data_IF_777060540825
#
_entry.id   IF_777060540825
#
_cell.length_a   1.000
_cell.length_b   1.000
_cell.length_c   1.000
_cell.angle_alpha   90.00
_cell.angle_beta   90.00
_cell.angle_gamma   90.00
#
_symmetry.space_group_name_H-M   'P 1'
#
loop_
_entity.id
_entity.type
_entity.pdbx_description
1 polymer ?
#
# COMPACT_ATOMS: atom_id res chain seq x y z
N UNK A 1 -15.74 -1.88 -3.57
CA UNK A 1 -14.13 -2.41 -3.77
C UNK A 1 -13.51 -1.71 -2.63
N UNK A 2 -12.63 -1.98 -2.52
CA UNK A 2 -11.13 -1.37 -1.82
C UNK A 2 -10.43 -1.31 -1.85
N UNK A 3 -9.36 -0.19 -1.68
CA UNK A 3 -8.10 -0.01 -2.00
C UNK A 3 -7.05 -0.10 -0.49
N UNK A 4 -6.41 -0.86 -0.12
CA UNK A 4 -5.20 -1.16 0.75
C UNK A 4 -4.00 -0.53 0.40
N UNK A 5 -3.06 0.92 1.15
CA UNK A 5 -2.13 1.33 0.70
C UNK A 5 -0.83 0.94 2.14
N UNK A 6 -0.41 0.16 2.08
CA UNK A 6 0.96 -0.23 2.87
C UNK A 6 1.94 0.40 2.33
N UNK A 7 2.59 0.77 3.77
CA UNK A 7 3.98 1.85 3.70
C UNK A 7 5.25 0.85 4.08
N UNK A 8 6.46 1.18 3.31
CA UNK A 8 7.39 0.11 3.94
C UNK A 8 8.87 1.46 3.39
N UNK A 9 9.99 2.00 4.57
CA UNK A 9 11.13 2.62 4.09
C UNK A 9 11.90 1.39 3.32
N UNK A 10 11.74 0.30 3.68
CA UNK A 10 12.44 -0.74 2.75
C UNK A 10 12.39 -1.07 1.55
N UNK A 11 13.03 -0.81 0.14
CA UNK A 11 12.90 -0.81 -0.92
C UNK A 11 12.44 -2.40 -1.07
N UNK A 12 13.31 -3.34 -0.62
CA UNK A 12 13.45 -5.04 -0.86
C UNK A 12 11.86 -5.37 -0.08
N UNK A 13 11.34 -4.77 0.89
CA UNK A 13 10.01 -5.14 1.46
C UNK A 13 8.92 -5.07 0.26
N UNK A 14 9.10 -3.31 0.19
CA UNK A 14 7.79 -3.43 -1.20
C UNK A 14 7.62 -3.88 -2.08
N UNK A 15 9.02 -4.16 -2.96
CA UNK A 15 9.62 -5.27 -3.68
C UNK A 15 8.91 -6.60 -3.42
N UNK A 16 9.21 -7.15 -2.30
CA UNK A 16 8.26 -8.79 -1.93
C UNK A 16 7.10 -8.57 -1.87
N UNK A 17 6.14 -7.55 -1.20
CA UNK A 17 5.00 -7.49 -1.39
C UNK A 17 4.54 -7.44 -2.73
N UNK A 18 4.71 -6.36 -3.57
CA UNK A 18 4.61 -6.44 -4.63
C UNK A 18 4.50 -7.80 -5.72
N UNK A 19 5.59 -8.29 -5.61
CA UNK A 19 5.71 -9.62 -6.50
C UNK A 19 5.08 -10.69 -5.93
N UNK A 20 4.50 -10.61 -4.44
CA UNK A 20 4.17 -11.24 -3.99
C UNK A 20 2.16 -11.46 -4.31
N UNK A 21 1.74 -9.97 -3.93
CA UNK A 21 -0.14 -10.01 -4.22
C UNK A 21 0.20 -10.07 -5.79
N UNK A 22 1.22 -9.78 -6.96
CA UNK A 22 0.65 -9.78 -8.19
C UNK A 22 0.65 -11.41 -8.44
N UNK A 23 1.41 -11.93 -7.73
CA UNK A 23 1.93 -13.40 -8.39
C UNK A 23 0.26 -14.65 -7.92
N UNK A 24 -0.27 -13.75 -6.67
CA UNK A 24 -1.53 -14.00 -6.49
C UNK A 24 -3.13 -13.71 -6.90
N UNK A 25 -2.66 -12.75 -8.69
CA UNK A 25 -3.41 -12.01 -9.56
C UNK A 25 -4.04 -10.53 -8.44
N UNK A 26 -3.71 -10.09 -8.02
CA UNK A 26 -4.30 -8.87 -7.04
C UNK A 26 -3.61 -7.70 -8.31
N UNK A 27 -4.43 -6.68 -8.06
CA UNK A 27 -4.30 -5.49 -9.22
C UNK A 27 -3.66 -4.50 -8.01
N UNK A 28 -1.90 -4.75 -7.85
CA UNK A 28 -1.39 -4.14 -7.00
C UNK A 28 -0.08 -3.03 -7.80
N UNK A 29 0.13 -1.91 -7.54
CA UNK A 29 1.11 -1.12 -7.42
C UNK A 29 2.17 -0.60 -6.36
N UNK A 30 3.47 -0.44 -6.69
CA UNK A 30 4.50 -0.24 -6.16
C UNK A 30 4.84 1.38 -6.72
N UNK A 31 4.93 2.39 -5.15
CA UNK A 31 5.75 3.57 -5.47
C UNK A 31 6.53 4.27 -4.85
N UNK A 32 7.31 4.87 -5.45
CA UNK A 32 8.46 5.59 -4.66
C UNK A 32 7.69 6.95 -3.66
N UNK A 33 7.78 7.06 -2.64
CA UNK A 33 6.65 8.44 -2.03
C UNK A 33 7.94 8.78 -1.22
N UNK A 34 8.54 9.74 -2.12
CA UNK A 34 9.13 10.95 -1.23
C UNK A 34 8.62 12.41 -0.66
N UNK A 35 9.48 12.55 0.43
CA UNK A 35 9.00 13.50 1.81
C UNK A 35 8.96 15.23 1.23
N UNK A 36 7.53 15.01 1.50
CA UNK A 36 7.42 16.54 0.40
C UNK A 36 7.71 16.87 -0.68
N UNK A 37 6.76 15.87 -1.36
CA UNK A 37 6.30 15.62 -2.69
C UNK A 37 4.76 14.97 -2.91
N UNK A 38 4.02 16.30 -3.40
CA UNK A 38 2.52 16.50 -3.45
C UNK A 38 2.39 14.97 -4.42
N UNK A 39 2.10 13.64 -3.96
CA UNK A 39 1.58 12.99 -4.52
C UNK A 39 0.06 12.82 -5.18
N UNK A 40 0.75 12.98 -6.64
CA UNK A 40 -1.08 13.69 -7.46
C UNK A 40 -1.69 12.42 -7.88
N UNK A 41 -3.09 12.39 -7.66
CA UNK A 41 -4.19 11.55 -7.29
C UNK A 41 -5.00 10.91 -6.57
N UNK A 42 -5.97 10.26 -6.44
CA UNK A 42 -7.30 9.68 -5.50
C UNK A 42 -6.54 9.56 -3.72
N UNK A 43 -5.17 9.10 -4.61
CA UNK A 43 -4.35 8.34 -2.46
C UNK A 43 -3.61 9.59 -2.39
N UNK A 44 -3.32 10.79 -2.91
CA UNK A 44 -2.93 11.34 -2.12
C UNK A 44 -2.88 12.01 -0.92
N UNK A 45 -4.35 12.43 -0.51
CA UNK A 45 -4.42 12.87 1.13
C UNK A 45 -3.81 11.81 1.98
N UNK A 46 -3.94 10.80 1.26
CA UNK A 46 -3.56 9.04 2.93
C UNK A 46 -2.29 9.05 2.44
N UNK A 47 -1.65 9.05 0.98
CA UNK A 47 0.08 8.91 1.34
C UNK A 47 0.93 10.23 1.69
N UNK A 48 0.45 11.26 1.88
CA UNK A 48 1.01 12.67 2.20
C UNK A 48 0.75 12.84 3.24
N UNK A 49 -0.19 12.05 4.37
CA UNK A 49 -0.38 12.22 5.55
C UNK A 49 0.69 11.07 6.87
N UNK A 50 0.57 9.77 5.90
CA UNK A 50 1.31 8.72 6.61
C UNK A 50 2.82 9.10 6.19
N UNK A 51 3.59 9.77 5.44
CA UNK A 51 4.90 10.02 5.12
C UNK A 51 5.80 11.23 6.00
N UNK A 52 6.51 11.07 7.15
CA UNK A 52 7.52 12.20 7.55
C UNK A 52 8.55 11.77 6.32
N UNK A 53 8.55 11.19 6.17
CA UNK A 53 10.36 10.44 5.73
C UNK A 53 10.27 10.18 4.13
N UNK A 54 11.51 9.91 3.39
CA UNK A 54 10.81 8.84 1.87
C UNK A 54 10.68 7.54 2.05
N UNK A 55 10.03 6.80 1.59
CA UNK A 55 9.66 5.36 1.16
C UNK A 55 9.03 4.72 0.36
N UNK A 56 8.27 4.10 0.22
CA UNK A 56 7.87 3.30 -0.85
C UNK A 56 6.22 2.68 -0.18
N UNK A 57 5.00 3.11 -1.11
CA UNK A 57 3.79 2.51 -0.91
C UNK A 57 3.49 1.50 -2.10
N UNK A 58 2.65 0.73 -1.01
CA UNK A 58 2.31 -0.20 -2.14
C UNK A 58 1.01 -0.10 -1.86
N UNK A 59 0.08 -0.19 -3.06
CA UNK A 59 -0.97 -0.13 -3.04
C UNK A 59 -1.74 -1.15 -3.89
N UNK A 60 -2.96 -1.82 -2.92
CA UNK A 60 -3.93 -2.96 -3.74
C UNK A 60 -4.96 -2.53 -3.84
N UNK A 61 -5.68 -3.18 -4.74
CA UNK A 61 -7.36 -2.98 -4.73
C UNK A 61 -8.10 -4.79 -4.91
N UNK A 62 -8.92 -4.63 -4.18
CA UNK A 62 -9.27 -6.01 -3.79
C UNK A 62 -11.15 -6.09 -3.28
N UNK A 63 -11.07 -6.86 -3.32
CA UNK A 63 -12.68 -7.31 -2.50
C UNK A 63 -12.58 -6.58 -0.99
N UNK A 64 -13.99 -6.15 0.00
CA UNK A 64 -13.79 -5.53 0.73
C UNK A 64 -13.53 -7.04 2.03
N UNK A 65 -14.07 -7.98 1.42
CA UNK A 65 -13.84 -9.29 2.68
C UNK A 65 -12.56 -9.82 2.76
N UNK A 66 -11.83 -9.36 1.61
CA UNK A 66 -10.01 -9.84 1.18
C UNK A 66 -9.03 -9.29 2.00
N UNK A 67 -10.08 -7.90 2.69
CA UNK A 67 -8.90 -6.88 3.17
C UNK A 67 -8.61 -7.12 4.22
N UNK A 68 -9.22 -8.04 5.27
CA UNK A 68 -8.20 -8.55 6.58
C UNK A 68 -7.25 -9.30 6.43
N UNK A 69 -7.36 -10.29 5.12
CA UNK A 69 -5.92 -10.86 4.61
C UNK A 69 -5.03 -10.09 3.70
N UNK A 70 -5.61 -9.51 3.62
CA UNK A 70 -4.40 -8.17 2.67
C UNK A 70 -3.49 -7.78 3.53
N UNK A 71 -4.27 -6.96 4.44
CA UNK A 71 -4.09 -6.31 5.54
C UNK A 71 -2.37 -7.32 6.51
N UNK A 72 -3.39 -8.50 7.03
CA UNK A 72 -2.20 -9.55 7.70
C UNK A 72 -1.09 -9.95 7.20
N UNK A 73 -1.23 -9.52 5.64
CA UNK A 73 -0.48 -10.14 4.36
C UNK A 73 0.74 -9.34 5.05
N UNK A 74 0.71 -8.08 4.51
CA UNK A 74 1.46 -7.14 4.38
C UNK A 74 2.04 -6.34 5.51
N UNK A 75 1.60 -7.02 6.62
CA UNK A 75 1.99 -6.11 7.85
C UNK A 75 3.00 -7.83 8.86
N UNK A 76 2.29 -8.56 8.19
CA UNK A 76 3.33 -10.11 9.33
C UNK A 76 4.27 -10.52 8.25
N UNK A 77 3.96 -10.61 7.13
CA UNK A 77 5.11 -11.06 5.91
C UNK A 77 6.10 -10.28 5.36
N UNK A 78 5.38 -8.85 5.24
CA UNK A 78 6.48 -8.38 4.48
C UNK A 78 7.15 -6.91 5.01
N UNK A 79 6.25 -6.53 6.30
CA UNK A 79 7.03 -5.71 7.13
C UNK A 79 6.61 -4.77 7.09
N UNK A 80 5.29 -4.27 6.20
CA UNK A 80 4.74 -3.10 6.09
C UNK A 80 4.15 -2.34 7.14
N UNK A 81 4.91 -1.87 8.14
CA UNK A 81 4.20 -1.16 9.41
C UNK A 81 2.60 -0.35 9.52
N UNK A 82 2.93 0.30 8.53
CA UNK A 82 1.55 1.52 8.27
C UNK A 82 0.81 1.18 6.77
N UNK A 83 -0.46 0.61 7.31
CA UNK A 83 -1.75 0.12 6.56
C UNK A 83 -3.15 0.81 6.63
N UNK A 84 -3.13 1.69 5.64
CA UNK A 84 -4.66 2.58 5.59
C UNK A 84 -5.69 1.64 4.44
N UNK A 85 -6.63 1.61 4.93
CA UNK A 85 -7.81 0.88 4.29
C UNK A 85 -9.06 1.75 3.65
N UNK A 86 -8.79 2.09 2.24
CA UNK A 86 -9.37 2.93 1.83
C UNK A 86 -10.49 2.59 1.06
N UNK A 87 -11.74 2.25 1.91
CA UNK A 87 -13.26 2.21 0.95
C UNK A 87 -13.29 2.99 -0.35
N UNK A 88 -13.36 2.27 -1.34
CA UNK A 88 -13.96 3.00 -2.69
C UNK A 88 -15.23 3.41 -2.41
N UNK A 89 -15.72 4.85 -1.66
CA UNK A 89 -16.96 5.54 -1.82
C UNK A 89 -17.59 5.25 -3.32
N UNK A 90 -18.46 4.79 -3.11
CA UNK A 90 -19.61 4.65 -4.67
C UNK A 90 -20.13 6.27 -4.47
#
# INVERSE_FOLDING_TARGET
MITLIGFSTSQTQAASALTDLRNRGYEVEATLVRSGQLYEGSLANYVNRSFKHDGYAVTVRCASDEAGHIREHLGELHGLDHLEIIPENN
#
